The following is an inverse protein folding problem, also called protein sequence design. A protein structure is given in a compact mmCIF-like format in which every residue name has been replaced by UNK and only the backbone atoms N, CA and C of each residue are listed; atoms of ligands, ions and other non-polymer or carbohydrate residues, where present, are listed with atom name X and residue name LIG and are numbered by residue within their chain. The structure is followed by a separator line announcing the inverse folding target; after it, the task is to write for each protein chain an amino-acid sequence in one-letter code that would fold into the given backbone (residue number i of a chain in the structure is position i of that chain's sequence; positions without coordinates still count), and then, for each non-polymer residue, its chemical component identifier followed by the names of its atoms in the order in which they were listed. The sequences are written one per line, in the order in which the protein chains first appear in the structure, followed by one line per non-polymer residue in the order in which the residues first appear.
data_IF_707647666970
#
_entry.id   IF_707647666970
#
_cell.length_a   1.000
_cell.length_b   1.000
_cell.length_c   1.000
_cell.angle_alpha   90.00
_cell.angle_beta   90.00
_cell.angle_gamma   90.00
#
_symmetry.space_group_name_H-M   'P 1'
#
loop_
_entity.id
_entity.type
_entity.pdbx_description
1 polymer ?
#
# COMPACT_ATOMS: atom_id res chain seq x y z
N UNK A 1 21.32 35.10 44.64
CA UNK A 1 20.78 33.45 44.61
C UNK A 1 19.49 33.65 43.52
N UNK A 2 19.56 33.59 42.01
CA UNK A 2 18.69 32.95 41.47
C UNK A 2 18.21 31.76 41.55
N UNK A 3 16.85 31.07 41.70
CA UNK A 3 16.45 29.73 41.83
C UNK A 3 14.58 30.17 41.34
N UNK A 4 14.78 30.06 40.20
CA UNK A 4 13.62 30.03 38.87
C UNK A 4 12.20 28.82 39.57
N UNK A 5 11.00 29.82 39.25
CA UNK A 5 9.93 29.26 39.15
C UNK A 5 9.65 29.13 37.77
N UNK A 6 8.10 28.80 37.13
CA UNK A 6 7.79 27.01 37.56
C UNK A 6 8.47 26.36 36.22
N UNK A 7 7.87 25.23 36.64
CA UNK A 7 8.07 24.32 35.18
C UNK A 7 7.05 24.32 34.18
N UNK A 8 7.43 24.82 32.67
CA UNK A 8 7.07 25.15 31.85
C UNK A 8 6.94 23.23 31.40
N UNK A 9 5.67 22.69 31.36
CA UNK A 9 6.26 21.91 30.61
C UNK A 9 4.23 20.70 30.26
N UNK A 10 3.93 21.65 29.37
CA UNK A 10 3.45 21.10 28.19
C UNK A 10 2.57 22.25 26.89
N UNK A 11 2.70 22.16 25.57
CA UNK A 11 2.36 21.08 24.74
C UNK A 11 3.41 20.65 23.64
N UNK A 12 3.73 19.69 23.87
CA UNK A 12 4.75 18.83 23.33
C UNK A 12 4.33 17.70 22.48
N UNK A 13 2.69 17.62 22.42
CA UNK A 13 2.56 16.09 21.42
C UNK A 13 1.17 17.13 20.34
N UNK A 14 2.23 18.09 19.50
CA UNK A 14 2.20 18.31 18.12
C UNK A 14 2.13 16.83 17.37
N UNK A 15 1.16 15.99 17.15
CA UNK A 15 1.45 15.07 16.24
C UNK A 15 0.91 16.06 14.84
N UNK A 16 2.02 16.13 14.28
CA UNK A 16 2.40 16.38 12.96
C UNK A 16 1.87 15.09 12.54
N UNK A 17 0.72 15.46 11.80
CA UNK A 17 0.17 14.42 10.37
C UNK A 17 1.52 15.60 9.59
N UNK A 18 2.51 15.10 9.52
CA UNK A 18 3.51 15.76 8.32
C UNK A 18 2.56 15.15 7.07
N UNK A 19 1.11 15.88 6.27
CA UNK A 19 1.59 16.10 4.90
C UNK A 19 2.50 16.05 4.74
N UNK A 20 3.40 14.78 4.37
CA UNK A 20 4.88 15.03 3.56
C UNK A 20 3.58 14.90 1.84
N UNK A 21 3.50 16.12 1.35
CA UNK A 21 3.59 17.24 0.07
C UNK A 21 4.91 17.33 -0.48
N UNK A 22 5.17 15.92 -0.96
CA UNK A 22 6.19 15.81 -1.78
C UNK A 22 6.61 14.46 -1.70
N UNK A 23 5.80 13.32 -1.84
CA UNK A 23 5.67 11.82 -2.09
C UNK A 23 4.95 11.44 -3.21
N UNK A 24 6.05 11.53 -4.51
CA UNK A 24 5.51 10.97 -5.93
C UNK A 24 4.95 9.66 -5.26
N UNK A 25 3.30 9.59 -5.19
CA UNK A 25 2.70 8.57 -5.55
C UNK A 25 2.72 7.54 -6.68
N UNK A 26 2.69 6.81 -6.73
CA UNK A 26 2.57 5.85 -8.31
C UNK A 26 0.77 5.11 -7.94
N UNK A 27 0.39 4.89 -8.88
CA UNK A 27 -1.31 4.04 -8.79
C UNK A 27 -0.93 3.26 -9.83
N UNK A 28 -0.90 1.99 -9.38
CA UNK A 28 -1.17 0.74 -10.03
C UNK A 28 -1.95 0.50 -10.04
N UNK A 29 -2.66 -0.19 -11.26
CA UNK A 29 -3.44 -1.19 -11.68
C UNK A 29 -2.93 -2.92 -12.00
N UNK A 30 -3.47 -3.36 -11.66
CA UNK A 30 -2.88 -4.77 -11.59
C UNK A 30 -3.56 -5.81 -11.73
N UNK A 31 -3.79 -7.00 -12.70
CA UNK A 31 -4.33 -8.17 -12.86
C UNK A 31 -3.18 -9.26 -12.18
N UNK A 32 -4.10 -9.91 -10.72
CA UNK A 32 -3.95 -11.33 -10.42
C UNK A 32 -4.68 -12.48 -10.91
N UNK A 33 -3.86 -13.46 -11.18
CA UNK A 33 -4.22 -14.48 -11.93
C UNK A 33 -4.58 -15.48 -10.75
N UNK A 34 -4.86 -15.27 -9.76
CA UNK A 34 -4.74 -16.43 -8.57
C UNK A 34 -6.02 -15.75 -7.81
N UNK A 35 -6.35 -17.54 -7.36
CA UNK A 35 -7.71 -17.29 -6.50
C UNK A 35 -8.33 -16.41 -4.89
N UNK A 36 -8.75 -16.48 -4.75
CA UNK A 36 -9.64 -15.66 -3.85
C UNK A 36 -8.84 -16.08 -2.29
N UNK A 37 -8.48 -17.10 -2.15
CA UNK A 37 -7.13 -17.74 -0.73
C UNK A 37 -5.90 -16.51 -1.12
N UNK A 38 -5.33 -16.99 -2.61
CA UNK A 38 -3.88 -16.56 -2.49
C UNK A 38 -3.82 -14.64 -3.19
N UNK A 39 -4.95 -14.12 -3.39
CA UNK A 39 -5.53 -12.30 -3.52
C UNK A 39 -5.05 -12.31 -1.71
N UNK A 40 -6.07 -13.17 -0.85
CA UNK A 40 -6.07 -12.47 0.42
C UNK A 40 -4.20 -12.44 1.22
N UNK A 41 -3.99 -13.62 0.68
CA UNK A 41 -2.86 -13.66 0.94
C UNK A 41 -2.01 -12.53 0.62
N UNK A 42 -2.00 -12.29 -0.34
CA UNK A 42 -0.97 -11.10 -1.00
C UNK A 42 -1.57 -9.42 -0.76
N UNK A 43 -2.24 -9.58 -0.55
CA UNK A 43 -3.26 -8.39 0.56
C UNK A 43 -2.51 -8.40 1.69
N UNK A 44 -2.51 -9.79 2.55
CA UNK A 44 -1.84 -9.30 3.81
C UNK A 44 -0.55 -9.00 4.11
N UNK A 45 0.28 -9.41 2.54
CA UNK A 45 2.06 -9.33 2.64
C UNK A 45 1.99 -7.69 1.92
N UNK A 46 1.08 -7.43 1.26
CA UNK A 46 1.20 -5.91 0.80
C UNK A 46 1.02 -4.88 2.41
N UNK A 47 0.04 -5.58 3.28
CA UNK A 47 -0.17 -4.65 4.75
C UNK A 47 1.13 -4.69 5.17
N UNK A 48 2.06 -5.80 5.21
CA UNK A 48 3.51 -5.62 5.84
C UNK A 48 4.12 -3.97 5.31
N UNK A 49 4.00 -3.78 4.28
CA UNK A 49 4.36 -2.48 3.87
C UNK A 49 3.58 -1.07 3.69
N UNK A 50 2.57 -0.97 4.86
CA UNK A 50 1.57 -0.11 4.97
C UNK A 50 1.99 0.98 5.05
N UNK A 51 3.25 1.43 5.35
CA UNK A 51 3.95 2.60 5.27
C UNK A 51 4.04 3.27 4.03
N UNK A 52 4.49 2.56 3.06
CA UNK A 52 4.56 3.41 1.36
C UNK A 52 4.19 2.37 0.70
N UNK A 53 2.48 1.46 0.79
CA UNK A 53 1.85 0.96 0.15
C UNK A 53 0.22 1.04 0.52
N UNK A 54 -0.66 1.08 -0.44
CA UNK A 54 -2.15 0.72 0.16
C UNK A 54 -1.94 -0.34 -1.38
N UNK A 55 -3.30 -0.98 -0.85
CA UNK A 55 -3.54 -2.01 -1.76
C UNK A 55 -5.10 -1.86 -1.55
N UNK A 56 -5.93 -1.98 -2.92
CA UNK A 56 -7.37 -2.18 -2.51
C UNK A 56 -7.79 -3.30 -3.78
N UNK A 57 -8.99 -4.20 -3.71
CA UNK A 57 -9.54 -5.19 -4.76
C UNK A 57 -10.78 -4.40 -5.40
N UNK A 58 -10.45 -3.82 -6.68
CA UNK A 58 -11.37 -2.87 -7.33
C UNK A 58 -12.25 -4.02 -8.00
N UNK A 59 -12.52 -5.27 -8.23
CA UNK A 59 -13.14 -5.74 -9.23
C UNK A 59 -12.61 -7.10 -9.13
N UNK A 60 -13.62 -8.41 -8.40
CA UNK A 60 -13.59 -9.90 -8.86
C UNK A 60 -13.70 -9.87 -10.44
N UNK A 61 -13.41 -10.63 -11.62
CA UNK A 61 -13.92 -11.13 -12.22
C UNK A 61 -14.50 -12.50 -12.26
N UNK A 62 -15.85 -12.42 -11.60
CA UNK A 62 -16.07 -14.11 -11.47
C UNK A 62 -16.33 -14.29 -12.91
N UNK A 63 -15.46 -14.96 -13.40
CA UNK A 63 -16.07 -15.65 -14.46
C UNK A 63 -16.76 -16.89 -14.13
N UNK A 64 -16.99 -17.17 -15.46
CA UNK A 64 -18.06 -18.85 -15.26
C UNK A 64 -17.40 -19.84 -15.28
N UNK A 65 -16.46 -20.35 -14.19
CA UNK A 65 -15.59 -21.48 -13.91
C UNK A 65 -14.36 -21.37 -12.99
N UNK A 66 -14.09 -22.41 -12.58
CA UNK A 66 -12.67 -22.42 -11.16
C UNK A 66 -11.60 -21.83 -11.49
N UNK A 67 -11.39 -21.64 -13.22
CA UNK A 67 -10.05 -21.33 -13.91
C UNK A 67 -9.66 -20.16 -14.23
N UNK A 68 -10.98 -19.44 -13.85
CA UNK A 68 -10.84 -17.48 -14.38
C UNK A 68 -11.17 -16.93 -12.96
N UNK A 69 -10.96 -17.09 -12.29
CA UNK A 69 -10.70 -16.53 -10.95
C UNK A 69 -9.68 -15.21 -10.58
N UNK A 70 -9.36 -14.51 -12.19
CA UNK A 70 -8.40 -13.00 -11.37
C UNK A 70 -9.37 -12.45 -11.02
N UNK A 71 -8.29 -11.19 -10.51
CA UNK A 71 -8.84 -10.01 -9.89
C UNK A 71 -8.25 -8.84 -10.42
N UNK A 72 -9.16 -8.04 -9.87
CA UNK A 72 -8.28 -6.21 -10.61
C UNK A 72 -8.27 -5.65 -9.30
N UNK A 73 -6.35 -5.47 -8.86
CA UNK A 73 -6.12 -4.70 -7.76
C UNK A 73 -5.68 -3.39 -8.09
N UNK A 74 -5.67 -2.64 -7.03
CA UNK A 74 -5.03 -0.82 -7.54
C UNK A 74 -4.56 -0.95 -5.72
N UNK A 75 -3.38 -1.12 -6.43
CA UNK A 75 -1.84 -0.40 -5.86
C UNK A 75 -1.63 1.18 -5.59
N UNK A 76 -1.77 1.60 -4.77
CA UNK A 76 -0.72 2.96 -4.87
C UNK A 76 0.06 2.75 -3.98
N UNK A 77 1.56 3.32 -4.20
CA UNK A 77 2.47 2.61 -3.59
C UNK A 77 3.64 4.36 -3.80
N UNK A 78 4.59 4.32 -2.60
CA UNK A 78 5.91 5.76 -2.82
C UNK A 78 6.47 5.65 -3.68
N UNK A 79 7.47 6.44 -4.37
CA UNK A 79 8.65 6.08 -5.10
C UNK A 79 9.51 4.88 -4.60
N UNK A 80 9.79 5.40 -3.13
CA UNK A 80 10.62 4.57 -2.52
C UNK A 80 9.99 2.78 -2.09
N UNK A 81 8.91 2.76 -2.04
CA UNK A 81 8.25 1.38 -2.00
C UNK A 81 7.54 0.33 -2.99
N UNK A 82 8.23 1.38 -4.29
CA UNK A 82 7.74 0.85 -5.24
C UNK A 82 8.40 -0.10 -6.22
N UNK A 83 9.54 -0.42 -6.16
CA UNK A 83 10.56 -1.39 -5.99
C UNK A 83 10.32 -2.65 -5.64
N UNK A 84 10.08 -2.73 -4.47
CA UNK A 84 9.60 -3.84 -3.66
C UNK A 84 8.09 -4.48 -4.15
N UNK A 85 7.28 -3.44 -4.28
CA UNK A 85 6.05 -3.52 -4.59
C UNK A 85 6.08 -4.46 -5.86
N UNK A 86 6.70 -4.04 -6.60
CA UNK A 86 6.46 -4.97 -7.99
C UNK A 86 7.55 -5.92 -8.19
N UNK A 87 8.44 -6.16 -6.98
CA UNK A 87 9.24 -7.63 -6.69
C UNK A 87 7.94 -8.69 -6.12
N UNK A 88 7.19 -8.09 -5.27
CA UNK A 88 6.43 -8.77 -5.00
C UNK A 88 5.15 -9.53 -5.48
N UNK A 89 4.31 -8.08 -6.43
CA UNK A 89 3.40 -8.46 -7.23
C UNK A 89 4.26 -9.81 -8.59
N UNK A 90 5.74 -9.38 -9.21
CA UNK A 90 5.79 -10.18 -9.91
C UNK A 90 6.28 -11.72 -9.90
N UNK A 91 6.60 -11.79 -8.35
CA UNK A 91 6.15 -12.75 -7.40
C UNK A 91 5.63 -14.08 -6.87
N UNK A 92 3.98 -13.07 -6.94
CA UNK A 92 2.76 -13.55 -7.30
C UNK A 92 1.89 -13.73 -8.57
N UNK A 93 2.96 -13.97 -9.80
CA UNK A 93 2.52 -13.95 -11.01
C UNK A 93 1.76 -12.71 -11.60
N UNK A 94 1.49 -11.73 -10.74
CA UNK A 94 1.03 -10.76 -11.61
C UNK A 94 1.82 -10.03 -12.65
N UNK A 95 1.97 -9.70 -14.05
CA UNK A 95 2.59 -9.87 -14.65
C UNK A 95 2.23 -8.61 -15.80
N UNK A 96 0.59 -8.03 -16.06
CA UNK A 96 0.14 -6.98 -16.28
C UNK A 96 -0.26 -5.81 -15.42
N UNK A 97 0.67 -4.86 -15.38
CA UNK A 97 0.61 -3.67 -15.25
C UNK A 97 0.15 -2.68 -15.65
N UNK A 98 -0.10 -1.74 -15.52
CA UNK A 98 -0.62 -0.56 -15.58
C UNK A 98 -0.48 1.13 -14.75
N UNK A 99 0.39 1.71 -14.93
CA UNK A 99 0.55 3.04 -14.39
C UNK A 99 -0.85 3.41 -15.02
N UNK A 100 -2.05 4.23 -13.98
CA UNK A 100 -2.63 4.90 -14.07
C UNK A 100 -2.93 6.13 -13.36
N UNK A 101 -1.96 6.52 -12.24
CA UNK A 101 -1.72 7.99 -12.33
C UNK A 101 -0.03 8.02 -11.52
#
# INVERSE_FOLDING_TARGET
MLASTPADFLPGAQHMCGTTSGTDHSLLSVYFPGGAEERALLLRVLRCFATTVSAEETGSEEGPGPLLQGAHLKVCCTQEGLAEILAVLLQAGCVDFKKIA
#
